data_IF_880451243478
#
_entry.id   IF_880451243478
#
_cell.length_a   1.000
_cell.length_b   1.000
_cell.length_c   1.000
_cell.angle_alpha   90.00
_cell.angle_beta   90.00
_cell.angle_gamma   90.00
#
_symmetry.space_group_name_H-M   'P 1'
#
loop_
_entity.id
_entity.type
_entity.pdbx_description
1 polymer ?
#
# COMPACT_ATOMS: atom_id res chain seq x y z
N UNK A 1 -21.43 -36.58 14.35
CA UNK A 1 -20.73 -36.28 12.89
C UNK A 1 -20.70 -34.85 12.61
N UNK A 2 -19.70 -33.63 13.34
CA UNK A 2 -19.41 -32.35 13.02
C UNK A 2 -19.22 -32.11 11.69
N UNK A 3 -19.59 -31.80 10.61
CA UNK A 3 -19.59 -31.19 9.44
C UNK A 3 -18.46 -30.14 10.05
N UNK A 4 -17.26 -30.13 9.95
CA UNK A 4 -16.36 -29.71 9.69
C UNK A 4 -16.75 -28.26 8.31
N UNK A 5 -17.50 -27.54 9.02
CA UNK A 5 -17.25 -26.49 7.42
C UNK A 5 -16.59 -25.75 7.55
N UNK A 6 -15.43 -26.31 6.42
CA UNK A 6 -14.26 -25.42 5.84
C UNK A 6 -14.65 -24.15 5.39
N UNK A 7 -14.39 -22.78 6.46
CA UNK A 7 -14.21 -21.76 6.00
C UNK A 7 -13.98 -21.45 4.50
N UNK A 8 -14.69 -21.03 3.60
CA UNK A 8 -14.24 -20.84 2.25
C UNK A 8 -13.94 -19.36 2.22
N UNK A 9 -13.03 -19.03 2.14
CA UNK A 9 -12.80 -17.78 2.37
C UNK A 9 -11.45 -17.63 1.17
N UNK A 10 -12.20 -16.21 0.49
CA UNK A 10 -11.16 -16.04 -0.35
C UNK A 10 -10.83 -14.67 0.19
N UNK A 11 -9.11 -14.31 0.10
CA UNK A 11 -8.43 -13.01 0.60
C UNK A 11 -7.80 -12.45 -1.02
N UNK A 12 -8.74 -10.72 -1.08
CA UNK A 12 -8.58 -10.32 -2.06
C UNK A 12 -8.06 -8.88 -1.55
N UNK A 13 -7.55 -8.11 -2.24
CA UNK A 13 -7.10 -6.75 -2.07
C UNK A 13 -7.17 -6.01 -3.26
N UNK A 14 -7.08 -4.09 -3.29
CA UNK A 14 -6.88 -3.50 -4.29
C UNK A 14 -5.14 -3.65 -4.81
N UNK A 15 -5.09 -3.48 -6.25
CA UNK A 15 -3.97 -3.73 -6.79
C UNK A 15 -2.59 -2.93 -5.83
N UNK A 16 -2.91 -2.09 -5.12
CA UNK A 16 -2.37 -1.14 -4.46
C UNK A 16 -1.73 -1.62 -3.40
N UNK A 17 -1.68 -3.18 -3.01
CA UNK A 17 -0.92 -3.03 -1.73
C UNK A 17 0.45 -3.95 -1.73
N UNK A 18 0.82 -3.60 -3.35
CA UNK A 18 2.52 -3.96 -3.46
C UNK A 18 2.88 -5.02 -3.18
N UNK A 19 2.63 -6.31 -2.51
CA UNK A 19 2.94 -7.61 -2.35
C UNK A 19 3.19 -7.91 -3.38
N UNK A 20 5.34 -8.77 -3.04
CA UNK A 20 5.91 -9.41 -3.87
C UNK A 20 5.41 -10.76 -4.12
N UNK A 21 5.61 -10.94 -5.46
CA UNK A 21 4.56 -12.48 -6.20
C UNK A 21 5.06 -13.57 -4.75
N UNK A 22 6.04 -13.93 -4.05
CA UNK A 22 5.84 -14.46 -3.29
C UNK A 22 5.04 -14.50 -2.18
N UNK A 23 4.60 -13.24 -1.03
CA UNK A 23 3.46 -13.53 -0.29
C UNK A 23 2.34 -13.44 -1.10
N UNK A 24 1.75 -12.92 -2.30
CA UNK A 24 1.19 -13.26 -3.24
C UNK A 24 0.62 -14.76 -3.49
N UNK A 25 1.89 -15.18 -3.63
CA UNK A 25 0.73 -17.26 -3.82
C UNK A 25 1.09 -17.88 -2.79
N UNK A 26 1.60 -17.57 -1.62
CA UNK A 26 1.55 -17.99 -0.36
C UNK A 26 0.22 -17.65 0.55
N UNK A 27 -0.14 -16.75 0.32
CA UNK A 27 -1.73 -16.27 0.77
C UNK A 27 -2.78 -16.33 -0.22
N UNK A 28 -2.07 -16.70 -1.80
CA UNK A 28 -3.68 -16.47 -2.93
C UNK A 28 -4.32 -15.36 -2.80
N UNK A 29 -3.58 -14.70 -2.86
CA UNK A 29 -4.40 -13.15 -2.79
C UNK A 29 -4.67 -12.76 -4.18
N UNK A 30 -5.71 -12.24 -4.58
CA UNK A 30 -7.04 -11.72 -5.63
C UNK A 30 -6.26 -10.53 -5.65
N UNK A 31 -6.07 -9.98 -6.71
CA UNK A 31 -5.73 -8.51 -6.49
C UNK A 31 -6.85 -7.78 -8.08
N UNK A 32 -7.41 -6.88 -7.19
CA UNK A 32 -8.35 -5.52 -7.68
C UNK A 32 -7.77 -4.89 -8.51
N UNK A 33 -7.54 -4.36 -9.89
CA UNK A 33 -6.57 -3.40 -10.24
C UNK A 33 -7.58 -1.92 -10.50
N UNK A 34 -6.68 -0.90 -9.75
CA UNK A 34 -7.43 0.17 -9.80
C UNK A 34 -6.92 0.63 -11.25
N UNK A 35 -7.06 1.99 -11.47
CA UNK A 35 -7.32 3.10 -12.74
C UNK A 35 -6.80 3.40 -12.91
N UNK A 36 -5.96 3.78 -14.09
CA UNK A 36 -4.94 5.03 -14.12
C UNK A 36 -4.91 5.64 -15.72
N UNK A 37 -5.27 6.92 -15.48
CA UNK A 37 -5.55 7.56 -16.55
C UNK A 37 -4.14 8.33 -16.74
N UNK A 38 -3.84 8.02 -18.55
CA UNK A 38 -2.57 8.41 -19.01
C UNK A 38 -2.66 8.73 -20.38
N UNK A 39 -2.44 10.47 -20.68
CA UNK A 39 -2.95 10.47 -21.94
C UNK A 39 -4.19 10.33 -22.61
N UNK A 40 -5.51 10.39 -21.93
CA UNK A 40 -6.14 10.22 -21.96
C UNK A 40 -6.95 9.16 -21.96
N UNK A 41 -6.06 7.86 -22.02
CA UNK A 41 -6.31 6.23 -22.22
C UNK A 41 -6.34 6.10 -20.23
N UNK A 42 -7.41 5.10 -20.51
CA UNK A 42 -7.71 4.41 -18.85
C UNK A 42 -6.82 3.10 -19.21
N UNK A 43 -5.96 2.44 -18.45
CA UNK A 43 -5.53 1.99 -18.20
C UNK A 43 -5.47 0.83 -16.48
N UNK A 44 -5.55 -0.45 -16.96
CA UNK A 44 -5.55 -1.44 -15.46
C UNK A 44 -4.24 -1.30 -14.78
N UNK A 45 -4.11 -0.96 -13.83
CA UNK A 45 -2.68 -0.90 -12.76
C UNK A 45 -2.24 -2.50 -12.72
N UNK A 46 -1.13 -2.25 -13.23
CA UNK A 46 -0.08 -3.74 -12.92
C UNK A 46 -0.41 -4.65 -14.07
N UNK A 47 -1.47 -4.52 -14.92
CA UNK A 47 -2.29 -5.02 -16.10
C UNK A 47 -1.49 -4.82 -17.46
N UNK A 48 -2.13 -3.59 -18.05
CA UNK A 48 -1.72 -2.99 -19.27
C UNK A 48 -1.31 -1.64 -18.98
N UNK A 49 -0.56 -1.34 -18.06
CA UNK A 49 0.45 -0.08 -18.20
C UNK A 49 1.65 -0.64 -16.65
N UNK A 50 2.65 -0.22 -16.92
CA UNK A 50 3.88 -0.28 -15.99
C UNK A 50 4.55 1.23 -15.46
N UNK A 51 5.05 0.99 -14.15
CA UNK A 51 5.66 2.51 -13.96
C UNK A 51 6.69 3.15 -14.56
N UNK A 52 7.26 2.45 -15.35
CA UNK A 52 8.31 2.29 -16.39
C UNK A 52 7.64 3.15 -17.61
N UNK A 53 7.13 2.88 -18.21
CA UNK A 53 6.08 3.70 -18.93
C UNK A 53 5.34 4.84 -18.37
N UNK A 54 4.62 5.17 -17.20
CA UNK A 54 4.25 6.07 -16.81
C UNK A 54 5.29 7.13 -16.54
N UNK A 55 6.60 6.47 -16.37
CA UNK A 55 7.88 7.81 -15.82
C UNK A 55 8.06 7.91 -17.24
N UNK A 56 8.61 7.32 -18.20
CA UNK A 56 9.04 7.49 -19.65
C UNK A 56 7.90 8.45 -20.36
N UNK A 57 6.22 8.72 -20.17
CA UNK A 57 6.05 9.66 -20.55
C UNK A 57 5.67 10.51 -20.09
N UNK A 58 6.19 10.87 -18.78
CA UNK A 58 6.93 11.78 -17.83
C UNK A 58 7.98 12.81 -18.54
N UNK A 59 8.89 11.79 -19.02
CA UNK A 59 10.47 12.55 -18.78
C UNK A 59 10.34 12.94 -20.46
N UNK A 60 9.54 12.42 -21.00
CA UNK A 60 9.44 12.57 -22.46
C UNK A 60 8.75 13.89 -23.06
N UNK A 61 7.27 13.21 -22.53
CA UNK A 61 6.42 14.55 -23.21
C UNK A 61 5.97 15.26 -21.72
N UNK A 62 6.22 15.47 -20.70
CA UNK A 62 5.37 16.17 -19.41
C UNK A 62 4.23 15.42 -18.98
N UNK A 63 3.54 14.53 -19.65
CA UNK A 63 2.14 14.18 -19.27
C UNK A 63 2.48 13.69 -17.82
N UNK A 64 1.61 13.56 -16.65
CA UNK A 64 1.59 13.46 -15.71
C UNK A 64 -0.03 12.20 -15.76
N UNK A 65 0.46 11.21 -14.91
CA UNK A 65 -0.60 10.01 -14.84
C UNK A 65 -1.92 10.98 -14.10
N UNK A 66 -2.74 10.45 -13.96
CA UNK A 66 -3.95 10.37 -12.95
C UNK A 66 -4.32 9.33 -12.18
N UNK A 67 -5.12 8.81 -11.04
CA UNK A 67 -5.66 7.41 -11.01
C UNK A 67 -7.55 7.64 -10.79
N UNK A 68 -8.03 7.17 -11.01
CA UNK A 68 -9.59 6.90 -10.66
C UNK A 68 -10.32 5.57 -9.85
N UNK A 69 -10.99 5.95 -8.67
CA UNK A 69 -11.53 5.03 -8.27
C UNK A 69 -12.49 3.66 -8.78
N UNK A 70 -12.59 2.65 -8.46
CA UNK A 70 -13.11 1.43 -9.21
C UNK A 70 -14.53 1.89 -8.82
N UNK A 71 -15.42 1.48 -9.54
CA UNK A 71 -16.65 1.80 -9.46
C UNK A 71 -17.69 0.92 -8.65
N UNK A 72 -19.00 0.90 -8.77
CA UNK A 72 -19.32 0.00 -7.80
C UNK A 72 -19.87 -1.21 -8.19
N UNK A 73 -19.93 -1.37 -10.20
CA UNK A 73 -20.41 -2.22 -10.27
C UNK A 73 -19.10 -3.06 -10.91
N UNK A 74 -18.27 -2.85 -10.97
CA UNK A 74 -16.57 -3.48 -11.37
C UNK A 74 -16.35 -4.72 -9.96
N UNK A 75 -16.74 -3.78 -8.51
CA UNK A 75 -16.66 -4.57 -7.24
C UNK A 75 -17.57 -5.76 -7.23
N UNK A 76 -18.46 -5.33 -7.26
CA UNK A 76 -20.15 -6.50 -7.94
C UNK A 76 -19.12 -7.29 -8.76
N UNK A 77 -19.03 -6.83 -10.11
CA UNK A 77 -18.43 -8.31 -10.72
C UNK A 77 -17.28 -8.77 -10.54
N UNK A 78 -16.14 -7.96 -10.17
CA UNK A 78 -15.12 -8.90 -9.23
C UNK A 78 -15.64 -10.05 -8.22
N UNK A 79 -16.26 -9.81 -7.15
CA UNK A 79 -17.06 -10.12 -6.01
C UNK A 79 -17.78 -11.74 -6.17
N UNK A 80 -19.21 -11.58 -6.91
CA UNK A 80 -20.20 -12.03 -7.08
C UNK A 80 -19.59 -13.36 -7.57
N UNK A 81 -18.46 -13.68 -8.31
CA UNK A 81 -18.72 -15.38 -8.51
C UNK A 81 -18.40 -16.42 -7.59
N UNK A 82 -17.32 -15.68 -6.89
CA UNK A 82 -17.11 -16.24 -5.40
C UNK A 82 -18.44 -16.39 -4.17
N UNK A 83 -18.94 -15.72 -3.90
CA UNK A 83 -20.06 -15.13 -3.45
C UNK A 83 -20.94 -16.14 -4.06
N UNK A 84 -21.83 -16.33 -5.17
CA UNK A 84 -22.65 -17.21 -6.19
C UNK A 84 -21.90 -18.65 -5.57
N UNK A 85 -20.30 -18.51 -5.51
CA UNK A 85 -20.38 -20.17 -5.09
C UNK A 85 -19.94 -20.12 -3.68
N UNK A 86 -20.34 -19.63 -2.84
CA UNK A 86 -20.88 -19.85 -1.26
C UNK A 86 -19.26 -19.31 -0.49
N UNK A 87 -18.40 -18.80 -1.04
CA UNK A 87 -17.20 -18.15 -0.79
C UNK A 87 -17.76 -16.90 0.69
N UNK A 88 -16.76 -16.89 1.27
CA UNK A 88 -16.87 -15.45 2.07
C UNK A 88 -15.51 -14.93 2.20
N UNK A 89 -15.75 -13.24 0.80
CA UNK A 89 -14.48 -12.51 0.70
C UNK A 89 -14.60 -11.89 1.94
N UNK A 90 -12.95 -11.08 2.22
CA UNK A 90 -11.88 -10.75 2.61
C UNK A 90 -11.59 -9.77 1.83
N UNK A 91 -12.01 -8.83 1.70
CA UNK A 91 -11.16 -7.18 0.73
C UNK A 91 -10.69 -6.64 1.36
N UNK A 92 -9.41 -6.16 1.06
CA UNK A 92 -9.12 -4.86 2.10
C UNK A 92 -8.61 -3.40 0.62
N UNK A 93 -8.67 -2.68 0.86
CA UNK A 93 -8.75 -1.73 0.15
C UNK A 93 -7.97 -0.43 0.71
N UNK A 94 -7.59 0.29 -0.54
CA UNK A 94 -6.44 1.72 -0.34
C UNK A 94 -7.34 2.75 0.45
N UNK A 95 -6.43 3.19 1.51
CA UNK A 95 -7.39 3.98 2.66
C UNK A 95 -8.15 5.24 2.38
N UNK A 96 -9.77 5.12 3.16
CA UNK A 96 -10.65 6.03 2.70
C UNK A 96 -10.46 6.97 2.74
N UNK A 97 -9.32 7.71 3.45
CA UNK A 97 -8.86 9.25 2.98
C UNK A 97 -8.23 9.53 1.32
N UNK A 98 -8.20 8.58 1.19
CA UNK A 98 -7.30 8.60 -0.35
C UNK A 98 -8.00 8.34 -1.58
N UNK A 99 -8.85 7.69 -1.67
CA UNK A 99 -9.75 7.36 -2.64
C UNK A 99 -11.22 6.70 -2.41
N UNK A 100 -12.30 7.66 -3.22
CA UNK A 100 -13.55 6.39 -3.10
C UNK A 100 -13.80 4.91 -3.24
N UNK A 101 -12.25 4.53 -3.75
CA UNK A 101 -12.87 2.94 -3.93
C UNK A 101 -13.71 2.25 -2.92
N UNK A 102 -12.70 2.77 -1.55
CA UNK A 102 -13.47 1.95 -0.28
C UNK A 102 -14.98 1.91 -0.16
N UNK A 103 -15.67 3.59 -0.27
CA UNK A 103 -16.89 3.51 -0.26
C UNK A 103 -17.99 2.97 -1.24
N UNK A 104 -17.07 2.83 -2.62
CA UNK A 104 -17.62 1.90 -3.69
C UNK A 104 -17.95 0.48 -3.46
N UNK A 105 -16.72 0.06 -2.81
CA UNK A 105 -16.55 -1.51 -2.71
C UNK A 105 -17.46 -1.74 -1.39
N UNK A 106 -17.67 -0.78 -0.35
CA UNK A 106 -18.54 -1.16 0.71
C UNK A 106 -20.14 -1.41 0.15
N UNK A 107 -20.28 -0.61 -0.69
CA UNK A 107 -21.77 0.04 -1.20
C UNK A 107 -21.97 -1.91 -2.38
N UNK A 108 -21.06 -2.13 -2.54
CA UNK A 108 -20.84 -3.72 -3.58
C UNK A 108 -21.35 -4.77 -2.30
N UNK A 109 -20.24 -4.37 -1.46
CA UNK A 109 -21.02 -5.79 -0.49
C UNK A 109 -22.04 -5.72 0.08
N UNK A 110 -22.48 -4.38 0.25
CA UNK A 110 -24.07 -4.52 0.98
C UNK A 110 -24.80 -5.29 -0.09
N UNK A 111 -24.70 -5.13 -0.99
CA UNK A 111 -25.74 -5.43 -2.65
C UNK A 111 -25.34 -7.13 -2.27
N UNK A 112 -23.89 -7.15 -2.70
CA UNK A 112 -24.07 -8.61 -2.39
C UNK A 112 -24.05 -9.71 -1.18
N UNK A 113 -23.70 -8.94 0.14
CA UNK A 113 -23.56 -9.92 1.05
C UNK A 113 -22.23 -10.80 1.55
N UNK A 114 -21.57 -11.52 2.46
CA UNK A 114 -20.46 -11.96 2.69
C UNK A 114 -19.33 -11.96 2.27
N UNK A 115 -18.87 -10.10 2.13
CA UNK A 115 -18.44 -9.58 1.55
C UNK A 115 -17.77 -9.21 2.89
N UNK A 116 -16.74 -9.02 3.30
CA UNK A 116 -16.18 -8.11 4.25
C UNK A 116 -15.11 -7.40 4.43
N UNK A 117 -15.52 -5.89 4.03
CA UNK A 117 -14.61 -4.89 3.31
C UNK A 117 -13.55 -4.15 4.91
N UNK A 118 -12.22 -3.98 4.32
CA UNK A 118 -11.33 -3.56 5.66
C UNK A 118 -10.88 -2.06 4.65
N UNK A 119 -10.99 -1.00 5.29
CA UNK A 119 -10.58 0.32 5.46
C UNK A 119 -8.94 -0.10 5.55
N UNK A 120 -8.07 0.02 4.91
CA UNK A 120 -6.95 -0.67 5.61
C UNK A 120 -6.13 0.68 6.17
N UNK A 121 -6.85 2.19 5.90
CA UNK A 121 -6.11 3.43 6.59
C UNK A 121 -4.70 3.72 6.35
N UNK A 122 -4.50 2.98 4.99
CA UNK A 122 -2.89 2.96 4.57
C UNK A 122 -2.52 3.11 3.02
N UNK A 123 -1.54 2.75 2.25
CA UNK A 123 -1.55 2.77 1.01
C UNK A 123 -0.37 1.98 0.89
N UNK A 124 -0.10 1.32 -0.37
CA UNK A 124 1.13 0.31 -0.66
C UNK A 124 0.99 -0.69 0.68
N UNK A 125 2.51 -1.47 0.64
CA UNK A 125 2.83 -2.32 1.65
C UNK A 125 2.29 -2.28 2.97
N UNK A 126 1.96 -1.09 3.03
CA UNK A 126 0.64 -0.83 4.48
C UNK A 126 -0.38 -1.57 4.11
N UNK A 127 -1.18 -1.64 3.56
CA UNK A 127 -2.13 -2.57 2.95
C UNK A 127 -1.62 -3.90 2.92
N UNK A 128 -0.07 -4.21 1.93
CA UNK A 128 0.61 -5.37 2.44
C UNK A 128 0.10 -5.85 3.85
N UNK A 129 0.91 -5.24 4.89
CA UNK A 129 0.64 -5.86 6.02
C UNK A 129 -0.08 -6.44 6.46
N UNK A 130 -1.96 -6.00 6.43
CA UNK A 130 -3.05 -6.59 6.50
C UNK A 130 -3.19 -7.72 6.03
N UNK A 131 -2.43 -7.64 4.73
CA UNK A 131 -2.85 -9.21 3.98
C UNK A 131 -2.27 -9.73 4.11
N UNK A 132 -1.24 -9.72 4.78
CA UNK A 132 -0.45 -11.11 4.94
C UNK A 132 -0.80 -11.45 6.72
N UNK A 133 -1.55 -10.59 7.03
CA UNK A 133 -2.27 -10.68 8.71
C UNK A 133 -3.57 -11.49 8.62
N UNK A 134 -3.88 -11.53 7.45
CA UNK A 134 -5.44 -11.64 7.33
C UNK A 134 -4.98 -13.49 6.66
N UNK A 135 -4.12 -13.29 5.61
CA UNK A 135 -3.21 -14.90 5.27
C UNK A 135 -3.18 -15.85 6.69
N UNK A 136 -2.10 -15.23 7.63
CA UNK A 136 -1.92 -15.73 8.43
C UNK A 136 -3.14 -16.60 9.64
N UNK A 137 -4.32 -15.22 9.62
CA UNK A 137 -5.47 -15.71 10.70
C UNK A 137 -6.32 -16.53 9.37
N UNK A 138 -6.14 -16.69 8.03
CA UNK A 138 -6.74 -17.91 7.24
C UNK A 138 -6.48 -19.11 7.50
N UNK A 139 -5.21 -19.35 7.23
CA UNK A 139 -4.15 -20.61 8.09
C UNK A 139 -4.09 -20.87 9.41
N UNK A 140 -4.31 -20.17 9.89
CA UNK A 140 -5.23 -20.03 11.90
C UNK A 140 -6.66 -21.00 11.60
N UNK A 141 -7.30 -21.01 10.57
CA UNK A 141 -8.40 -21.34 10.50
C UNK A 141 -9.70 -20.72 11.05
N UNK A 142 -9.22 -19.40 11.52
CA UNK A 142 -10.43 -18.19 11.99
C UNK A 142 -11.57 -17.83 11.04
N UNK A 143 -12.55 -17.90 11.57
CA UNK A 143 -13.64 -17.11 10.71
C UNK A 143 -13.83 -15.95 10.14
N UNK A 144 -14.02 -15.19 8.82
CA UNK A 144 -13.79 -14.23 7.87
C UNK A 144 -14.85 -13.13 8.65
N UNK A 145 -15.48 -13.15 9.66
CA UNK A 145 -16.24 -12.39 10.58
C UNK A 145 -14.94 -11.61 11.46
N UNK A 146 -13.91 -12.42 12.73
CA UNK A 146 -13.54 -12.27 13.60
C UNK A 146 -11.98 -11.74 12.96
N UNK A 147 -11.77 -12.64 11.44
CA UNK A 147 -10.78 -11.71 10.62
C UNK A 147 -11.00 -10.49 10.69
N UNK A 148 -12.28 -9.96 10.16
CA UNK A 148 -12.61 -8.35 9.42
C UNK A 148 -12.40 -7.77 10.65
N UNK A 149 -13.09 -8.71 12.14
CA UNK A 149 -12.86 -7.27 13.26
C UNK A 149 -11.21 -7.48 13.78
N UNK A 150 -10.42 -8.41 13.91
CA UNK A 150 -9.44 -8.32 14.16
C UNK A 150 -8.29 -7.18 13.01
N UNK A 151 -8.50 -7.30 11.85
CA UNK A 151 -7.60 -6.11 10.92
C UNK A 151 -8.19 -5.02 11.04
N UNK A 152 -9.57 -4.46 11.56
CA UNK A 152 -10.39 -3.61 12.12
C UNK A 152 -9.17 -2.73 13.02
N UNK A 153 -9.27 -3.81 13.94
CA UNK A 153 -8.16 -3.37 15.19
C UNK A 153 -6.52 -3.34 14.78
N UNK A 154 -5.87 -3.81 13.90
CA UNK A 154 -4.36 -4.33 13.56
C UNK A 154 -4.18 -2.61 12.42
N UNK A 155 -4.95 -1.72 12.13
CA UNK A 155 -5.07 -0.87 10.57
C UNK A 155 -4.39 -0.10 11.99
N UNK A 156 -4.43 0.39 13.20
CA UNK A 156 -3.89 1.47 14.11
C UNK A 156 -1.96 1.19 14.18
N UNK A 157 -2.13 -0.19 13.64
CA UNK A 157 -0.72 -0.58 14.57
C UNK A 157 0.45 -0.63 13.22
N UNK A 158 -0.30 -0.56 11.62
CA UNK A 158 0.16 -0.44 10.67
C UNK A 158 0.67 1.23 10.19
N UNK A 159 1.93 0.81 10.38
CA UNK A 159 3.13 2.64 10.01
C UNK A 159 3.50 2.19 8.72
N UNK A 160 3.34 3.63 7.88
CA UNK A 160 3.40 3.73 6.39
C UNK A 160 4.34 5.10 6.38
N UNK A 161 5.71 4.54 5.88
CA UNK A 161 6.24 6.28 6.03
C UNK A 161 7.17 5.89 4.23
N UNK A 162 7.51 7.24 3.91
CA UNK A 162 8.66 7.06 2.83
C UNK A 162 9.58 8.69 2.48
N UNK A 163 10.30 8.34 1.87
CA UNK A 163 10.84 9.40 1.45
C UNK A 163 10.70 9.96 -0.15
N UNK A 164 10.20 11.26 -0.88
CA UNK A 164 10.22 11.30 -2.02
C UNK A 164 11.74 11.87 -2.25
N UNK A 165 12.08 11.81 -3.92
CA UNK A 165 12.74 12.57 -4.57
C UNK A 165 12.43 13.80 -5.15
N UNK A 166 11.29 13.32 -5.52
CA UNK A 166 10.46 14.34 -6.10
C UNK A 166 8.91 15.19 -5.59
N UNK A 167 8.49 16.00 -5.13
CA UNK A 167 7.63 16.60 -5.02
C UNK A 167 6.07 16.52 -6.42
N UNK A 168 6.44 16.52 -7.27
CA UNK A 168 6.04 16.69 -8.83
C UNK A 168 4.06 16.00 -8.91
N UNK A 169 4.64 14.29 -8.83
CA UNK A 169 3.47 13.72 -8.66
C UNK A 169 2.66 13.84 -7.29
N UNK A 170 3.12 13.88 -6.44
CA UNK A 170 2.51 13.45 -5.18
C UNK A 170 1.43 15.46 -5.19
N UNK A 171 2.22 16.27 -5.44
CA UNK A 171 1.56 17.51 -5.68
C UNK A 171 0.52 17.54 -6.90
N UNK A 172 0.78 16.86 -7.79
CA UNK A 172 0.04 16.83 -9.05
C UNK A 172 -1.22 15.77 -8.45
N UNK A 173 -1.13 15.06 -7.99
CA UNK A 173 -1.98 14.01 -7.42
C UNK A 173 -3.13 14.48 -6.24
N UNK A 174 -2.60 16.00 -5.69
CA UNK A 174 -3.44 16.18 -4.62
C UNK A 174 -4.14 15.45 -3.11
N UNK A 175 -3.41 14.19 -2.81
CA UNK A 175 -3.57 13.25 -1.81
C UNK A 175 -2.83 13.50 -0.72
N UNK A 176 -2.36 15.05 -0.63
CA UNK A 176 -1.02 14.96 0.44
C UNK A 176 -1.49 17.09 0.40
N UNK A 177 -2.60 17.55 1.53
CA UNK A 177 -2.79 18.67 1.07
C UNK A 177 -1.47 19.54 2.21
N UNK A 178 -0.45 18.79 2.74
CA UNK A 178 0.47 19.62 3.10
C UNK A 178 1.82 19.81 2.57
N UNK A 179 1.69 18.95 1.73
CA UNK A 179 2.60 19.20 0.52
C UNK A 179 2.58 20.79 -0.60
N UNK A 180 1.47 21.33 -0.29
CA UNK A 180 1.16 22.04 -1.23
C UNK A 180 1.83 23.48 -0.24
N UNK A 181 1.72 23.78 1.40
CA UNK A 181 2.25 24.07 2.12
C UNK A 181 3.73 24.35 1.68
N UNK A 182 4.34 23.76 1.19
CA UNK A 182 5.85 23.44 1.37
C UNK A 182 6.58 24.80 -0.08
N UNK A 183 5.51 25.04 -0.32
CA UNK A 183 6.68 26.37 -1.54
C UNK A 183 7.28 25.99 -2.46
N UNK A 184 8.34 26.66 -3.17
CA UNK A 184 9.14 26.42 -4.12
C UNK A 184 10.80 26.12 -3.52
N UNK A 185 10.74 26.46 -2.49
CA UNK A 185 12.02 26.74 -1.63
C UNK A 185 12.60 24.52 -1.38
N UNK A 186 11.60 23.86 -1.41
CA UNK A 186 11.66 22.16 -1.23
C UNK A 186 12.83 21.48 -1.98
N UNK A 187 13.31 22.13 -3.51
CA UNK A 187 14.27 21.97 -4.36
C UNK A 187 15.38 21.13 -3.75
N UNK A 188 15.96 21.14 -2.28
CA UNK A 188 17.00 20.67 -1.35
C UNK A 188 16.67 19.54 -0.11
N UNK A 189 15.39 20.02 -0.52
CA UNK A 189 14.54 19.41 0.73
C UNK A 189 14.47 17.89 0.60
N UNK A 190 14.15 16.30 1.42
CA UNK A 190 13.51 15.01 1.08
C UNK A 190 12.74 15.09 2.17
N UNK A 191 11.89 15.58 1.63
CA UNK A 191 10.58 15.06 2.35
C UNK A 191 10.25 13.26 3.02
N UNK A 192 10.20 13.20 4.07
CA UNK A 192 9.47 12.35 4.61
C UNK A 192 8.11 12.18 4.89
N UNK A 193 7.09 11.51 4.06
CA UNK A 193 5.92 11.34 3.97
C UNK A 193 5.53 10.63 5.11
N UNK A 194 4.34 10.89 6.24
CA UNK A 194 3.79 9.94 7.24
C UNK A 194 2.52 9.18 6.69
N UNK A 195 2.21 8.34 6.95
CA UNK A 195 0.48 7.92 6.46
C UNK A 195 -0.25 7.72 8.72
N UNK A 196 -1.12 8.41 8.75
CA UNK A 196 -1.98 8.68 9.80
C UNK A 196 -2.37 7.27 10.10
N UNK A 197 -2.34 6.76 11.12
CA UNK A 197 -3.01 5.27 11.37
C UNK A 197 -4.38 5.55 12.28
N UNK A 198 -4.27 6.86 12.36
CA UNK A 198 -6.39 7.23 13.06
C UNK A 198 -6.90 6.95 11.70
N UNK A 199 -6.48 7.58 10.42
CA UNK A 199 -7.40 8.29 9.30
C UNK A 199 -7.18 7.47 8.16
N UNK A 200 -5.78 7.55 8.12
CA UNK A 200 -4.51 7.18 6.66
C UNK A 200 -4.71 8.34 5.75
N UNK A 201 -4.82 9.92 6.38
CA UNK A 201 -4.26 10.51 5.72
C UNK A 201 -2.61 10.81 5.43
N UNK A 202 -2.05 11.27 4.39
CA UNK A 202 -0.83 11.82 4.70
C UNK A 202 -0.47 12.99 5.08
N UNK A 203 0.43 12.85 5.47
CA UNK A 203 1.33 14.29 5.99
C UNK A 203 2.85 14.34 5.65
N UNK A 204 3.36 15.67 5.72
CA UNK A 204 4.83 16.00 5.56
C UNK A 204 4.93 15.71 7.03
N UNK A 205 5.83 15.02 7.62
CA UNK A 205 6.66 15.00 8.88
C UNK A 205 7.85 15.52 8.38
N UNK A 206 9.01 14.50 9.65
CA UNK A 206 10.51 14.90 8.90
C UNK A 206 11.11 15.45 7.87
N UNK A 207 11.98 16.83 7.75
CA UNK A 207 12.28 16.54 5.92
C UNK A 207 13.60 17.18 6.35
N UNK A 208 14.40 16.25 5.15
CA UNK A 208 15.68 15.69 5.69
C UNK A 208 16.49 16.52 4.45
N UNK A 209 18.00 16.97 4.75
CA UNK A 209 18.91 17.48 4.06
C UNK A 209 19.78 16.99 3.58
N UNK A 210 20.26 16.57 2.67
CA UNK A 210 21.70 15.77 1.87
C UNK A 210 21.14 14.80 0.57
N UNK A 211 22.33 14.59 0.60
CA UNK A 211 22.64 13.51 -0.64
C UNK A 211 21.62 11.86 -0.34
N UNK A 212 20.61 11.24 -1.06
CA UNK A 212 19.66 10.63 -1.26
C UNK A 212 20.42 9.40 -0.14
N UNK A 213 21.24 8.96 -0.28
CA UNK A 213 22.36 8.24 0.18
C UNK A 213 21.94 8.29 1.95
N UNK A 214 22.51 9.56 2.17
CA UNK A 214 22.98 9.81 3.55
C UNK A 214 21.51 10.26 4.17
N UNK A 215 20.03 10.77 3.18
CA UNK A 215 19.14 10.75 3.75
C UNK A 215 18.58 9.31 4.37
N UNK A 216 18.58 8.47 3.48
CA UNK A 216 17.77 7.34 3.28
C UNK A 216 18.52 6.60 4.97
N UNK A 217 19.57 6.10 5.28
CA UNK A 217 20.15 5.78 6.23
C UNK A 217 19.71 6.71 7.56
N UNK A 218 19.56 8.13 7.56
CA UNK A 218 19.18 8.91 8.64
C UNK A 218 17.67 8.38 8.90
N UNK A 219 16.67 8.24 7.64
CA UNK A 219 15.14 8.45 8.09
C UNK A 219 15.26 7.08 8.35
N UNK A 220 15.86 5.38 8.39
CA UNK A 220 15.51 4.21 8.65
C UNK A 220 15.89 4.27 10.04
N UNK A 221 16.94 5.28 10.95
CA UNK A 221 17.40 4.68 12.05
C UNK A 221 16.12 6.11 12.54
N UNK A 222 15.73 6.85 12.17
CA UNK A 222 15.03 7.72 13.11
C UNK A 222 13.37 6.91 13.38
N UNK A 223 13.27 5.76 12.12
CA UNK A 223 12.04 5.83 12.00
C UNK A 223 11.95 4.36 12.89
N UNK A 224 12.73 3.71 13.18
CA UNK A 224 13.01 2.40 13.83
C UNK A 224 13.01 3.04 15.32
N UNK A 225 14.23 4.45 15.79
CA UNK A 225 13.99 5.02 17.24
C UNK A 225 12.73 5.69 17.55
N UNK A 226 11.84 5.81 16.97
CA UNK A 226 10.33 6.67 16.69
C UNK A 226 9.24 5.56 17.39
N UNK A 227 9.43 4.36 17.24
CA UNK A 227 8.44 3.19 17.87
C UNK A 227 9.53 2.23 18.86
N UNK A 228 9.35 2.09 19.86
CA UNK A 228 9.96 0.98 20.98
C UNK A 228 9.49 0.07 21.16
N UNK A 229 8.29 -0.83 20.09
CA UNK A 229 7.20 -1.84 20.28
C UNK A 229 7.32 -2.71 19.16
N UNK A 230 8.12 -1.82 18.14
CA UNK A 230 8.03 -2.55 16.56
C UNK A 230 7.99 -4.04 16.34
N UNK A 231 6.59 -4.63 15.69
CA UNK A 231 6.68 -5.80 15.64
C UNK A 231 7.83 -6.70 14.78
N UNK A 232 9.17 -7.27 15.09
CA UNK A 232 10.12 -7.68 14.23
C UNK A 232 9.60 -8.95 13.09
N UNK A 233 8.54 -9.41 13.66
CA UNK A 233 8.17 -10.64 12.22
C UNK A 233 8.19 -10.07 10.78
N UNK A 234 7.80 -8.87 10.93
CA UNK A 234 7.87 -8.50 9.10
C UNK A 234 8.09 -7.40 9.24
N UNK A 235 8.61 -6.76 7.80
CA UNK A 235 9.30 -4.92 7.48
C UNK A 235 9.06 -5.46 5.77
N UNK A 236 8.74 -4.48 5.61
CA UNK A 236 8.81 -4.26 4.13
C UNK A 236 9.72 -2.64 3.63
N UNK A 237 10.40 -2.94 2.56
CA UNK A 237 11.15 -1.99 1.83
C UNK A 237 10.53 -1.96 0.48
N UNK A 238 9.75 -0.17 0.72
CA UNK A 238 8.57 -0.97 -0.85
C UNK A 238 9.60 0.63 -1.55
N UNK A 239 9.88 0.47 -2.88
CA UNK A 239 10.25 1.61 -3.85
C UNK A 239 9.28 1.99 -5.30
N UNK A 240 9.46 2.57 -5.59
CA UNK A 240 9.09 2.99 -6.99
C UNK A 240 9.82 3.49 -8.20
N UNK A 241 11.04 2.54 -8.51
CA UNK A 241 11.57 2.50 -9.33
C UNK A 241 12.98 3.30 -9.01
N UNK A 242 13.59 3.02 -7.85
CA UNK A 242 15.11 3.99 -7.27
C UNK A 242 16.51 2.54 -7.70
N UNK A 243 17.69 3.19 -7.89
CA UNK A 243 18.65 2.21 -8.25
C UNK A 243 18.87 1.08 -6.96
N UNK A 244 19.34 0.07 -7.29
CA UNK A 244 20.11 -0.63 -6.40
C UNK A 244 20.74 -0.60 -5.20
N UNK A 245 21.50 0.49 -5.38
CA UNK A 245 22.65 0.45 -4.24
C UNK A 245 21.90 1.11 -3.32
N UNK A 246 20.53 1.78 -3.34
CA UNK A 246 19.71 2.53 -2.19
C UNK A 246 18.74 1.56 -1.74
N UNK A 247 18.33 0.50 -2.47
CA UNK A 247 17.67 -0.84 -1.75
C UNK A 247 18.68 -1.32 -0.91
N UNK A 248 19.51 -1.96 -1.19
CA UNK A 248 20.95 -2.62 -0.68
C UNK A 248 21.23 -1.73 0.58
N UNK A 249 21.63 -0.91 0.41
CA UNK A 249 21.93 0.30 1.33
C UNK A 249 20.78 0.48 3.02
N UNK A 250 19.39 0.67 2.46
CA UNK A 250 18.36 0.63 3.45
C UNK A 250 18.24 -0.83 4.18
N UNK A 251 18.40 -2.14 3.94
CA UNK A 251 18.20 -2.79 3.79
C UNK A 251 19.46 -3.66 4.58
N UNK A 252 20.87 -2.76 4.31
CA UNK A 252 21.85 -2.96 5.61
C UNK A 252 21.74 -2.27 6.55
N UNK A 253 21.26 -0.87 6.59
CA UNK A 253 21.22 -0.42 7.92
C UNK A 253 19.83 -0.99 8.80
N UNK A 254 19.01 -1.17 8.28
CA UNK A 254 17.64 -2.34 8.87
C UNK A 254 18.36 -3.04 9.56
N UNK A 255 19.05 -4.12 8.93
CA UNK A 255 19.75 -5.35 9.58
C UNK A 255 20.81 -4.65 10.56
N UNK A 256 21.77 -3.81 10.97
CA UNK A 256 22.65 -3.33 11.50
C UNK A 256 21.55 -2.65 12.49
N UNK A 257 20.25 -2.16 12.12
CA UNK A 257 19.97 -1.22 13.70
C UNK A 257 19.19 -1.96 14.34
N UNK A 258 18.04 -2.93 13.85
CA UNK A 258 17.40 -3.93 14.21
C UNK A 258 16.77 -5.21 13.61
N UNK A 259 17.16 -6.25 14.19
CA UNK A 259 16.28 -7.80 13.56
C UNK A 259 15.14 -7.82 13.44
N UNK A 260 14.97 -8.08 11.99
CA UNK A 260 13.49 -8.73 11.70
C UNK A 260 13.69 -10.18 11.28
N UNK A 261 12.20 -10.99 11.31
CA UNK A 261 12.48 -11.94 10.48
C UNK A 261 12.30 -12.62 9.60
N UNK A 262 11.45 -11.65 9.07
CA UNK A 262 11.01 -11.04 7.16
C UNK A 262 11.37 -10.15 6.88
N UNK A 263 12.08 -9.31 5.72
CA UNK A 263 12.39 -8.45 5.45
C UNK A 263 11.94 -8.30 3.85
N UNK A 264 10.84 -8.20 3.40
CA UNK A 264 10.70 -7.98 1.77
C UNK A 264 11.02 -7.04 0.99
N UNK A 265 11.29 -6.97 0.44
CA UNK A 265 11.47 -5.84 -1.08
C UNK A 265 10.35 -5.72 -2.01
N UNK A 266 9.51 -4.51 -2.29
CA UNK A 266 8.10 -4.70 -2.75
C UNK A 266 9.13 -3.25 -3.66
N UNK A 267 8.27 -3.43 -5.07
CA UNK A 267 8.04 -2.51 -6.21
C UNK A 267 6.62 -1.89 -6.24
N UNK A 268 6.48 -0.47 -5.81
CA UNK A 268 5.21 -0.15 -5.77
C UNK A 268 4.24 -0.37 -7.56
N UNK A 269 2.87 -0.20 -7.15
CA UNK A 269 2.10 -0.51 -8.34
C UNK A 269 2.29 1.02 -9.28
N UNK A 270 1.39 1.13 -10.03
CA UNK A 270 1.72 1.78 -10.56
C UNK A 270 0.36 3.12 -10.32
N UNK A 271 -0.42 2.24 -9.14
CA UNK A 271 -1.25 3.55 -8.70
C UNK A 271 0.06 4.58 -7.71
N UNK A 272 0.23 3.74 -6.88
CA UNK A 272 1.24 4.42 -5.89
C UNK A 272 2.41 4.93 -6.37
N UNK A 273 2.86 4.72 -7.88
CA UNK A 273 3.82 5.11 -8.39
C UNK A 273 3.29 6.20 -9.30
N UNK A 274 2.38 6.62 -9.63
CA UNK A 274 1.74 7.76 -9.69
C UNK A 274 1.52 8.59 -9.29
N UNK A 275 1.32 8.47 -7.93
CA UNK A 275 1.51 9.76 -6.98
C UNK A 275 3.14 9.94 -5.89
N UNK A 276 3.41 9.05 -5.97
CA UNK A 276 5.04 8.80 -5.16
C UNK A 276 5.96 9.54 -6.52
N UNK A 277 5.91 9.23 -7.48
CA UNK A 277 7.07 9.61 -8.21
C UNK A 277 8.20 8.28 -8.15
N UNK A 278 9.25 8.65 -8.94
CA UNK A 278 10.19 7.62 -9.11
C UNK A 278 11.34 8.31 -8.00
N UNK A 279 11.88 7.09 -7.78
CA UNK A 279 13.03 6.97 -6.43
C UNK A 279 12.77 7.70 -5.16
N UNK A 280 11.33 7.16 -4.95
CA UNK A 280 10.71 7.05 -3.64
C UNK A 280 10.86 5.22 -3.07
N UNK A 281 11.04 5.91 -1.34
CA UNK A 281 11.56 4.98 -0.92
C UNK A 281 11.32 4.96 0.47
N UNK A 282 10.29 3.44 0.91
CA UNK A 282 9.66 3.74 2.51
C UNK A 282 9.92 2.42 3.46
N UNK A 283 9.80 2.47 4.26
CA UNK A 283 9.82 1.67 5.46
C UNK A 283 8.25 0.98 5.85
N UNK A 284 7.76 -0.31 5.73
CA UNK A 284 6.87 -0.36 6.60
C UNK A 284 6.59 -1.62 7.48
N UNK A 285 5.89 -1.49 8.61
CA UNK A 285 6.12 -2.39 9.53
C UNK A 285 4.75 -2.33 10.79
N UNK A 286 4.67 -3.00 11.19
CA UNK A 286 3.82 -2.92 12.46
C UNK A 286 4.17 -3.12 13.93
N UNK A 287 3.30 -2.13 14.96
CA UNK A 287 3.80 -2.40 16.41
C UNK A 287 2.32 -3.22 16.72
N UNK A 288 2.96 -3.70 18.19
CA UNK A 288 1.91 -4.31 19.26
C UNK A 288 1.02 -4.03 19.63
#
# INVERSE_FOLDING_TARGET
MTDSVTNKIILSADSTCDLDQELKERYHVHYFPLHIILDGKDYKDGIDITPEEIYQKYYDEKILPKTAAVNVAEYIEHFKPWVDEGYEVIHINLGSSLSSAHQNCCIAAEELGHVHVIDSCSLSTGIGLLVTDAGRMIEQGMKATDIAKALRERTKHCHASFILDTLTFLHAGGRCSTVAALGANVLKLKPCIEVSTADGSMNVGKKYRGTLDKVLVKYVKDKLAAYPDIDPSLIFITHSGIAPEYIELVKNTLEETMHFDEIHITKASCTISSHCGPNTLGILFETY
#
